data_IF_942603012991
#
_entry.id   IF_942603012991
#
_cell.length_a   1.000
_cell.length_b   1.000
_cell.length_c   1.000
_cell.angle_alpha   90.00
_cell.angle_beta   90.00
_cell.angle_gamma   90.00
#
_symmetry.space_group_name_H-M   'P 1'
#
loop_
_entity.id
_entity.type
_entity.pdbx_description
1 polymer ?
#
# COMPACT_ATOMS: atom_id res chain seq x y z
N UNK A 1 25.76 -0.58 12.49
CA UNK A 1 25.70 0.65 11.82
C UNK A 1 24.89 0.47 10.77
N UNK A 2 23.48 0.13 10.90
CA UNK A 2 22.46 0.13 9.90
C UNK A 2 23.08 0.80 8.93
N UNK A 3 23.69 -0.22 7.58
CA UNK A 3 23.65 0.32 6.23
C UNK A 3 22.53 0.79 5.80
N UNK A 4 21.82 2.26 5.60
CA UNK A 4 21.06 2.68 4.59
C UNK A 4 20.97 2.05 3.44
N UNK A 5 19.94 0.93 3.11
CA UNK A 5 20.24 0.02 1.72
C UNK A 5 20.22 1.23 0.61
N UNK A 6 19.29 2.10 1.08
CA UNK A 6 19.48 3.30 -0.58
C UNK A 6 20.97 3.72 -0.83
N UNK A 7 21.82 3.41 0.25
CA UNK A 7 23.54 4.56 -0.12
C UNK A 7 23.69 3.15 -0.38
N UNK A 8 23.57 1.79 0.06
CA UNK A 8 24.33 0.66 -0.62
C UNK A 8 23.79 0.45 -2.10
N UNK A 9 22.94 0.75 -2.52
CA UNK A 9 22.17 0.51 -3.95
C UNK A 9 21.78 1.83 -4.83
N UNK A 10 22.32 2.90 -4.87
CA UNK A 10 21.81 4.76 -5.17
C UNK A 10 21.89 4.51 -7.24
N UNK A 11 22.11 3.33 -7.65
CA UNK A 11 22.45 3.12 -9.14
C UNK A 11 21.12 2.94 -9.18
N UNK A 12 20.80 1.75 -8.44
CA UNK A 12 19.16 0.82 -8.25
C UNK A 12 17.50 2.16 -8.51
N UNK A 13 18.13 3.31 -6.80
CA UNK A 13 17.24 4.21 -6.63
C UNK A 13 17.20 5.41 -7.42
N UNK A 14 18.22 5.40 -7.90
CA UNK A 14 17.97 6.18 -9.70
C UNK A 14 17.34 5.95 -10.68
N UNK A 15 18.01 4.94 -11.17
CA UNK A 15 17.13 4.22 -12.40
C UNK A 15 15.72 3.81 -11.96
N UNK A 16 14.82 3.26 -10.94
CA UNK A 16 13.38 3.38 -10.27
C UNK A 16 12.77 4.59 -10.50
N UNK A 17 13.80 5.70 -9.95
CA UNK A 17 12.90 6.99 -9.72
C UNK A 17 12.42 7.84 -10.82
N UNK A 18 13.85 7.58 -11.79
CA UNK A 18 13.06 7.60 -13.70
C UNK A 18 12.61 7.37 -14.14
N UNK A 19 11.98 6.25 -14.03
CA UNK A 19 11.18 5.62 -14.07
C UNK A 19 9.48 6.00 -13.78
N UNK A 20 9.64 6.04 -12.22
CA UNK A 20 8.37 6.84 -12.23
C UNK A 20 8.04 8.08 -12.98
N UNK A 21 9.25 8.80 -12.89
CA UNK A 21 9.11 10.30 -13.62
C UNK A 21 8.30 9.94 -15.26
N UNK A 22 9.45 9.01 -15.42
CA UNK A 22 8.89 8.86 -17.45
C UNK A 22 7.82 8.78 -17.86
N UNK A 23 7.60 7.83 -16.90
CA UNK A 23 5.95 7.37 -16.56
C UNK A 23 4.62 7.72 -16.00
N UNK A 24 4.93 9.23 -15.46
CA UNK A 24 4.09 9.78 -15.04
C UNK A 24 3.39 9.51 -13.61
N UNK A 25 4.00 8.12 -12.68
CA UNK A 25 3.18 8.19 -11.98
C UNK A 25 4.24 8.51 -10.57
N UNK A 26 4.54 9.56 -10.51
CA UNK A 26 4.38 10.87 -9.62
C UNK A 26 3.52 11.44 -8.71
N UNK A 27 3.06 11.21 -7.49
CA UNK A 27 2.29 11.52 -6.77
C UNK A 27 1.15 10.93 -6.81
N UNK A 28 0.44 9.88 -7.35
CA UNK A 28 0.08 9.36 -7.56
C UNK A 28 0.18 7.48 -6.15
N UNK A 29 -1.29 7.02 -6.28
CA UNK A 29 -0.94 6.34 -5.06
C UNK A 29 0.06 5.21 -4.61
N UNK A 30 0.46 4.93 -6.08
CA UNK A 30 2.33 3.72 -6.21
C UNK A 30 3.20 4.38 -6.78
N UNK A 31 3.33 5.52 -6.06
CA UNK A 31 4.44 6.45 -6.36
C UNK A 31 5.75 6.03 -5.75
N UNK A 32 6.53 6.83 -6.26
CA UNK A 32 8.09 6.39 -5.94
C UNK A 32 8.43 6.75 -4.64
N UNK A 33 7.61 7.24 -3.63
CA UNK A 33 7.56 7.15 -2.08
C UNK A 33 7.25 6.18 -1.62
N UNK A 34 5.93 5.76 -1.91
CA UNK A 34 5.10 4.65 -1.63
C UNK A 34 6.32 3.47 -1.76
N UNK A 35 6.39 3.12 -2.78
CA UNK A 35 7.89 2.13 -3.16
C UNK A 35 8.76 2.31 -1.90
N UNK A 36 9.43 3.16 -1.99
CA UNK A 36 10.44 3.43 -1.16
C UNK A 36 10.33 3.15 0.28
N UNK A 37 8.91 3.04 0.89
CA UNK A 37 8.19 2.95 2.00
C UNK A 37 8.51 1.47 2.55
N UNK A 38 7.61 1.28 1.47
CA UNK A 38 7.65 -0.58 1.04
C UNK A 38 8.90 -1.25 1.51
N UNK A 39 10.21 -1.01 0.46
CA UNK A 39 11.18 -0.88 0.66
C UNK A 39 12.27 -0.81 2.25
N UNK A 40 11.93 -0.12 2.93
CA UNK A 40 12.06 0.36 4.06
C UNK A 40 11.28 -0.88 5.51
N UNK A 41 9.52 -0.90 5.13
CA UNK A 41 8.95 -1.92 5.93
C UNK A 41 9.58 -3.14 5.71
N UNK A 42 10.01 -3.81 4.20
CA UNK A 42 10.69 -5.08 3.92
C UNK A 42 11.66 -4.92 4.59
N UNK A 43 12.92 -4.31 4.58
CA UNK A 43 14.04 -4.27 5.24
C UNK A 43 13.81 -4.35 6.67
N UNK A 44 12.86 -3.62 7.63
CA UNK A 44 12.80 -3.22 8.99
C UNK A 44 12.13 -4.97 9.00
N UNK A 45 10.96 -5.74 8.53
CA UNK A 45 10.55 -6.68 9.32
C UNK A 45 11.22 -7.77 8.87
N UNK A 46 12.26 -7.76 8.06
CA UNK A 46 12.72 -9.16 7.53
C UNK A 46 13.38 -9.86 8.75
N UNK A 47 13.40 -11.02 8.50
CA UNK A 47 13.70 -12.59 9.79
C UNK A 47 15.19 -12.22 9.55
N UNK A 48 15.83 -12.23 8.37
CA UNK A 48 17.60 -12.11 8.83
C UNK A 48 18.02 -11.31 7.71
N UNK A 49 19.16 -10.66 7.14
CA UNK A 49 20.09 -10.10 6.51
C UNK A 49 20.00 -10.41 5.45
N UNK A 50 19.64 -11.51 4.63
CA UNK A 50 19.63 -11.47 3.31
C UNK A 50 18.01 -11.29 3.05
N UNK A 51 17.10 -11.73 3.53
CA UNK A 51 15.73 -11.63 2.91
C UNK A 51 15.38 -10.24 3.28
N UNK A 52 16.29 -9.33 4.32
CA UNK A 52 16.15 -8.06 3.89
C UNK A 52 16.36 -6.90 2.94
N UNK A 53 18.35 -7.67 2.32
CA UNK A 53 18.21 -6.96 1.40
C UNK A 53 17.55 -7.55 0.47
N UNK A 54 17.33 -8.57 0.12
CA UNK A 54 16.15 -8.75 -1.18
C UNK A 54 14.95 -8.22 -1.23
N UNK A 55 14.78 -8.06 0.43
CA UNK A 55 13.14 -7.44 0.42
C UNK A 55 13.04 -5.84 0.17
N UNK A 56 14.03 -5.82 0.47
CA UNK A 56 14.37 -3.84 0.17
C UNK A 56 14.90 -3.81 -1.00
N UNK A 57 15.19 -4.48 -2.08
CA UNK A 57 15.26 -4.66 -3.92
C UNK A 57 13.76 -4.76 -4.32
N UNK A 58 13.17 -5.86 -3.70
CA UNK A 58 11.87 -6.27 -4.12
C UNK A 58 11.03 -5.20 -3.88
N UNK A 59 10.41 -4.53 -2.78
CA UNK A 59 9.99 -3.63 -2.45
C UNK A 59 10.12 -1.93 -3.13
N UNK A 60 11.72 -1.96 -3.81
CA UNK A 60 11.50 -0.91 -4.41
C UNK A 60 10.96 -0.81 -5.68
N UNK A 61 10.90 -2.04 -5.93
CA UNK A 61 10.69 -2.90 -7.54
C UNK A 61 9.14 -3.09 -8.04
N UNK A 62 8.22 -3.49 -6.77
CA UNK A 62 7.12 -4.45 -6.58
C UNK A 62 5.87 -3.89 -7.55
N UNK A 63 5.89 -2.04 -7.66
CA UNK A 63 5.24 -1.34 -8.18
C UNK A 63 5.12 -1.33 -10.31
N UNK A 64 6.69 -2.33 -10.63
CA UNK A 64 6.68 -2.49 -12.16
C UNK A 64 5.43 -2.45 -12.77
N UNK A 65 4.74 -4.24 -12.13
CA UNK A 65 3.74 -4.27 -12.68
C UNK A 65 2.19 -3.43 -13.29
N UNK A 66 2.48 -2.32 -12.15
CA UNK A 66 1.82 -0.99 -12.37
C UNK A 66 2.03 0.11 -13.17
N UNK A 67 3.19 0.26 -13.78
CA UNK A 67 4.05 1.11 -14.53
C UNK A 67 4.03 0.80 -16.13
N UNK A 68 3.88 -0.20 -15.81
CA UNK A 68 4.24 -1.25 -17.49
C UNK A 68 2.98 -2.38 -17.71
N UNK A 69 3.31 -2.24 -19.30
CA UNK A 69 2.83 -3.10 -19.59
C UNK A 69 3.04 -4.86 -19.40
N UNK A 70 1.90 -5.79 -19.57
CA UNK A 70 2.70 -7.05 -18.62
C UNK A 70 3.62 -7.51 -19.52
N UNK A 71 3.84 -7.31 -20.76
CA UNK A 71 5.02 -7.51 -21.69
C UNK A 71 5.92 -7.49 -21.61
N UNK A 72 6.55 -5.77 -20.69
CA UNK A 72 7.50 -5.34 -20.26
C UNK A 72 8.18 -5.55 -19.04
N UNK A 73 7.33 -6.16 -18.46
CA UNK A 73 7.02 -5.94 -16.71
C UNK A 73 8.60 -6.86 -16.44
N UNK A 74 8.67 -7.90 -16.86
CA UNK A 74 9.78 -8.85 -17.05
C UNK A 74 11.33 -8.32 -17.20
N UNK A 75 11.23 -7.76 -18.63
CA UNK A 75 12.38 -6.80 -19.69
C UNK A 75 12.96 -5.91 -18.07
N UNK A 76 11.78 -5.10 -17.67
CA UNK A 76 12.34 -4.13 -17.00
C UNK A 76 13.10 -4.25 -15.78
N UNK A 77 12.03 -5.51 -14.89
CA UNK A 77 12.84 -5.89 -13.82
C UNK A 77 14.47 -6.42 -13.76
N UNK A 78 14.75 -7.55 -14.96
CA UNK A 78 15.81 -8.26 -15.48
C UNK A 78 16.36 -7.24 -15.35
N UNK A 79 16.46 -5.77 -16.30
CA UNK A 79 17.26 -4.55 -16.69
C UNK A 79 17.61 -4.13 -14.84
N UNK A 80 16.57 -3.67 -14.22
CA UNK A 80 16.58 -3.10 -12.78
C UNK A 80 17.89 -3.86 -12.00
N UNK A 81 17.57 -5.44 -12.33
CA UNK A 81 18.53 -6.30 -11.48
C UNK A 81 19.83 -7.18 -11.94
N UNK A 82 19.78 -6.59 -12.85
CA UNK A 82 21.74 -6.14 -13.45
C UNK A 82 22.19 -5.35 -12.80
N UNK A 83 21.64 -4.35 -12.15
CA UNK A 83 22.49 -3.03 -11.49
C UNK A 83 22.79 -3.74 -10.32
N UNK A 84 21.83 -4.73 -9.75
CA UNK A 84 22.37 -5.05 -8.49
C UNK A 84 22.92 -6.36 -8.46
N UNK A 85 23.22 -7.05 -9.43
CA UNK A 85 23.72 -8.40 -9.68
C UNK A 85 24.77 -9.04 -8.75
N UNK A 86 25.53 -8.24 -9.12
CA UNK A 86 26.89 -8.86 -7.51
C UNK A 86 26.69 -8.91 -6.20
N UNK A 87 25.91 -7.65 -5.51
CA UNK A 87 25.51 -7.88 -4.49
C UNK A 87 23.91 -9.15 -4.01
N UNK A 88 23.64 -9.72 -4.95
CA UNK A 88 22.31 -10.59 -5.16
C UNK A 88 22.69 -11.52 -5.76
N UNK A 89 23.86 -12.86 -5.71
CA UNK A 89 24.09 -13.64 -6.48
C UNK A 89 22.79 -14.78 -7.14
N UNK A 90 22.34 -15.16 -6.07
CA UNK A 90 21.61 -16.19 -6.43
C UNK A 90 19.46 -15.66 -5.89
N UNK A 91 19.94 -14.54 -5.93
CA UNK A 91 18.39 -13.71 -5.63
C UNK A 91 17.46 -13.30 -6.74
N UNK A 92 18.09 -13.05 -7.99
CA UNK A 92 16.80 -12.51 -9.02
C UNK A 92 15.76 -13.55 -9.36
N UNK A 93 15.87 -14.55 -9.29
CA UNK A 93 14.56 -15.48 -9.70
C UNK A 93 13.90 -15.14 -8.61
N UNK A 94 14.27 -14.91 -7.18
CA UNK A 94 13.31 -14.77 -6.00
C UNK A 94 12.55 -13.74 -5.98
N UNK A 95 13.54 -12.30 -6.76
CA UNK A 95 12.88 -11.54 -7.02
C UNK A 95 11.88 -10.95 -7.82
N UNK A 96 12.26 -11.67 -8.92
CA UNK A 96 10.78 -11.78 -9.72
C UNK A 96 9.91 -12.77 -9.78
N UNK A 97 9.90 -13.55 -8.99
CA UNK A 97 9.04 -14.58 -8.22
C UNK A 97 7.77 -13.49 -7.60
N UNK A 98 8.30 -13.14 -6.72
CA UNK A 98 7.89 -12.09 -5.38
C UNK A 98 6.93 -10.94 -6.09
N UNK A 99 7.54 -10.74 -6.89
CA UNK A 99 6.93 -9.22 -7.67
C UNK A 99 5.75 -9.53 -8.74
N UNK A 100 5.80 -10.42 -8.92
CA UNK A 100 4.79 -11.23 -9.86
C UNK A 100 3.69 -12.11 -9.64
N UNK A 101 3.49 -12.00 -7.87
CA UNK A 101 2.80 -12.81 -7.42
C UNK A 101 2.30 -12.14 -5.57
N UNK A 102 2.84 -11.07 -5.77
CA UNK A 102 2.68 -10.10 -4.53
C UNK A 102 0.96 -9.64 -4.11
N UNK A 103 0.62 -9.46 -5.21
CA UNK A 103 -0.92 -8.75 -5.37
C UNK A 103 -2.14 -10.76 -5.09
N UNK A 104 -1.72 -11.80 -4.95
CA UNK A 104 -1.90 -12.87 -4.69
C UNK A 104 -2.95 -12.79 -3.35
N UNK A 105 -3.69 -13.53 -2.90
CA UNK A 105 -3.80 -14.00 -1.33
C UNK A 105 -2.47 -14.45 -0.75
N UNK A 106 -2.36 -14.63 0.45
CA UNK A 106 -1.50 -15.18 1.17
C UNK A 106 -1.50 -16.46 1.24
N UNK A 107 -0.74 -17.20 1.00
CA UNK A 107 -0.90 -18.76 0.52
C UNK A 107 0.61 -19.24 1.59
N UNK A 108 -0.06 -20.51 2.56
CA UNK A 108 1.16 -21.06 3.19
C UNK A 108 2.47 -21.93 2.48
N UNK A 109 1.92 -21.95 1.37
CA UNK A 109 3.51 -22.11 0.27
C UNK A 109 4.26 -21.12 0.10
N UNK A 110 3.58 -19.82 0.12
CA UNK A 110 4.72 -18.12 -0.21
C UNK A 110 6.17 -18.25 0.88
N UNK A 111 6.90 -18.22 -0.18
CA UNK A 111 8.38 -17.82 0.48
C UNK A 111 8.64 -16.77 1.36
N UNK A 112 9.18 -17.13 2.51
CA UNK A 112 9.91 -15.51 2.70
C UNK A 112 10.12 -14.41 2.57
N UNK A 113 10.82 -14.33 1.09
CA UNK A 113 10.36 -12.79 0.63
C UNK A 113 9.40 -12.61 0.33
N UNK A 114 8.35 -13.39 -0.23
CA UNK A 114 7.10 -12.49 -0.84
C UNK A 114 6.53 -12.58 0.33
N UNK A 115 6.46 -13.41 1.79
CA UNK A 115 5.73 -13.10 2.59
C UNK A 115 6.05 -11.68 3.30
N UNK A 116 7.46 -11.38 3.25
CA UNK A 116 8.37 -9.92 3.68
C UNK A 116 7.40 -8.59 2.81
N UNK A 117 7.35 -8.94 1.65
CA UNK A 117 6.82 -7.88 0.79
C UNK A 117 5.41 -7.64 0.97
N UNK A 118 4.37 -8.86 0.74
CA UNK A 118 2.86 -8.57 0.88
C UNK A 118 3.26 -7.93 2.69
N UNK A 119 3.60 -8.42 3.04
CA UNK A 119 3.35 -7.81 4.78
C UNK A 119 3.66 -6.57 4.96
N UNK A 120 4.88 -5.97 4.27
CA UNK A 120 5.94 -4.41 3.64
C UNK A 120 4.86 -3.85 2.98
N UNK A 121 4.07 -4.36 1.92
CA UNK A 121 3.24 -2.96 1.51
C UNK A 121 1.69 -3.10 2.07
N UNK A 122 1.44 -3.80 2.74
CA UNK A 122 0.16 -3.47 3.82
C UNK A 122 0.45 -2.95 4.92
N UNK A 123 2.09 -2.48 5.47
CA UNK A 123 2.02 -1.73 6.25
C UNK A 123 2.56 -0.27 6.13
N UNK A 124 2.91 -0.41 4.70
CA UNK A 124 3.21 0.97 3.97
C UNK A 124 1.54 1.47 3.52
N UNK A 125 0.41 0.81 3.42
CA UNK A 125 -0.93 1.28 3.39
C UNK A 125 -1.51 1.65 4.66
N UNK A 126 -0.90 1.37 5.76
CA UNK A 126 -2.31 1.74 7.30
C UNK A 126 -1.80 2.57 8.08
N UNK A 127 -2.34 3.29 8.71
CA UNK A 127 -1.71 4.26 9.97
C UNK A 127 -2.18 5.39 9.22
N UNK A 128 -1.72 6.83 10.21
CA UNK A 128 -2.11 8.24 9.46
C UNK A 128 -1.76 8.63 8.20
N UNK A 129 -0.80 7.38 7.36
CA UNK A 129 -0.51 8.12 6.41
C UNK A 129 -1.83 7.61 5.19
N UNK A 130 -2.03 6.87 5.61
CA UNK A 130 -2.89 5.94 4.46
C UNK A 130 -3.80 6.57 4.57
N UNK A 131 -4.75 7.51 5.63
CA UNK A 131 -5.54 8.25 5.60
C UNK A 131 -5.52 9.32 4.67
N UNK A 132 -4.13 10.45 4.05
CA UNK A 132 -3.95 11.42 3.34
C UNK A 132 -4.06 11.01 2.37
N UNK A 133 -3.57 9.63 2.28
CA UNK A 133 -3.56 9.21 0.45
C UNK A 133 -4.50 8.63 -0.23
N UNK A 134 -5.48 7.48 0.65
CA UNK A 134 -6.83 7.40 0.54
C UNK A 134 -7.51 8.71 -0.39
N UNK A 135 -7.93 9.57 0.41
CA UNK A 135 -8.63 10.91 0.13
C UNK A 135 -7.99 11.26 -1.09
N UNK A 136 -6.68 11.50 -1.27
CA UNK A 136 -5.38 12.17 -2.66
C UNK A 136 -6.23 11.25 -3.73
N UNK A 137 -6.29 9.63 -3.58
CA UNK A 137 -6.56 9.03 -4.98
C UNK A 137 -7.76 8.72 -5.13
N UNK A 138 -8.87 9.21 -4.55
CA UNK A 138 -10.10 8.71 -4.47
C UNK A 138 -11.23 10.34 -4.32
N UNK A 139 -10.71 11.22 -5.38
CA UNK A 139 -11.27 12.87 -5.67
C UNK A 139 -12.64 12.60 -5.23
N UNK A 140 -13.09 11.88 -6.00
CA UNK A 140 -14.34 11.87 -6.98
C UNK A 140 -15.37 11.24 -5.62
N UNK A 141 -15.20 10.80 -5.01
CA UNK A 141 -15.89 9.86 -3.64
C UNK A 141 -16.09 10.75 -2.23
N UNK A 142 -17.03 10.52 -1.66
CA UNK A 142 -17.26 11.24 -0.42
C UNK A 142 -16.19 10.69 0.74
N UNK A 143 -15.72 12.09 1.56
CA UNK A 143 -14.44 11.94 2.49
C UNK A 143 -15.36 10.62 3.60
N UNK A 144 -16.74 11.35 3.62
CA UNK A 144 -17.48 10.28 4.54
C UNK A 144 -18.97 10.52 4.16
N UNK A 145 -19.57 8.96 3.96
CA UNK A 145 -20.92 9.02 4.05
C UNK A 145 -21.78 8.64 5.06
N UNK A 146 -22.88 10.58 5.52
CA UNK A 146 -23.41 10.27 7.08
C UNK A 146 -23.92 8.90 7.03
N UNK A 147 -25.01 8.67 6.17
CA UNK A 147 -25.49 6.92 5.91
C UNK A 147 -25.03 5.88 6.45
N UNK A 148 -23.36 6.15 6.69
CA UNK A 148 -22.71 4.89 6.77
C UNK A 148 -21.81 5.10 7.71
N UNK A 149 -21.93 5.70 8.28
CA UNK A 149 -20.84 6.03 9.66
C UNK A 149 -21.02 4.75 10.76
N UNK A 150 -22.46 4.31 11.62
CA UNK A 150 -22.12 3.61 12.19
C UNK A 150 -22.57 1.89 11.41
N UNK A 151 -22.96 1.82 10.23
CA UNK A 151 -23.38 0.80 9.67
C UNK A 151 -22.38 0.66 8.01
N UNK A 152 -22.16 -0.70 7.91
CA UNK A 152 -21.79 -0.96 6.24
C UNK A 152 -22.57 -0.44 5.35
N UNK A 153 -21.91 0.49 4.53
CA UNK A 153 -22.34 0.25 3.07
C UNK A 153 -22.72 -1.18 2.47
N UNK A 154 -23.91 -1.07 2.30
CA UNK A 154 -24.17 -2.78 1.82
C UNK A 154 -23.98 -3.05 -0.20
N UNK A 155 -23.31 -1.66 -0.51
CA UNK A 155 -22.98 -1.81 -2.03
C UNK A 155 -21.34 -1.49 -2.16
N UNK A 156 -21.09 -0.18 -1.07
CA UNK A 156 -19.40 -0.75 -0.71
C UNK A 156 -18.74 -2.19 -0.73
N UNK A 157 -17.26 -1.81 -1.98
CA UNK A 157 -16.61 -2.69 -1.97
C UNK A 157 -15.37 -2.59 -1.56
N UNK A 158 -14.10 -3.18 -1.52
CA UNK A 158 -12.77 -2.99 -1.64
C UNK A 158 -12.76 -2.14 -2.74
N UNK A 159 -12.96 -2.48 -3.74
CA UNK A 159 -12.68 -1.61 -5.28
C UNK A 159 -13.77 -0.46 -5.27
N UNK A 160 -14.66 -0.43 -4.68
CA UNK A 160 -15.27 0.38 -5.17
C UNK A 160 -16.06 0.82 -4.09
N UNK A 161 -15.59 1.74 -3.01
CA UNK A 161 -15.93 1.63 -1.23
C UNK A 161 -16.62 2.54 -1.09
N UNK A 162 -17.37 3.51 -2.10
CA UNK A 162 -18.36 4.27 -1.98
C UNK A 162 -18.08 5.69 -0.89
N UNK A 163 -17.28 5.60 -0.37
CA UNK A 163 -16.48 6.92 0.79
C UNK A 163 -15.11 6.10 0.86
N UNK A 164 -14.15 7.39 1.20
CA UNK A 164 -13.10 7.14 1.69
C UNK A 164 -12.93 6.76 3.46
N UNK A 165 -13.78 6.86 3.80
CA UNK A 165 -14.09 6.35 5.20
C UNK A 165 -14.02 4.84 5.43
N UNK A 166 -14.75 3.93 4.30
CA UNK A 166 -14.98 2.77 4.16
C UNK A 166 -13.69 2.35 2.93
N UNK A 167 -12.96 2.79 2.93
CA UNK A 167 -12.00 2.45 2.42
C UNK A 167 -10.65 2.47 2.68
N UNK A 168 -10.67 3.01 4.25
CA UNK A 168 -9.84 2.75 5.15
C UNK A 168 -10.38 1.63 6.06
N UNK A 169 -11.56 1.60 6.31
CA UNK A 169 -12.30 0.45 7.22
C UNK A 169 -12.07 -0.99 6.64
N UNK A 170 -12.02 -0.55 5.12
CA UNK A 170 -11.51 -2.46 4.66
C UNK A 170 -10.35 -2.32 4.90
N UNK A 171 -9.11 -1.59 5.25
CA UNK A 171 -7.96 -1.95 5.57
C UNK A 171 -7.62 -2.75 7.21
N UNK A 172 -8.56 -2.74 8.17
CA UNK A 172 -8.84 -3.38 8.94
C UNK A 172 -8.55 -4.65 9.16
N UNK A 173 -9.16 -5.88 7.93
CA UNK A 173 -9.20 -6.84 8.15
C UNK A 173 -7.97 -7.12 8.12
N UNK A 174 -6.99 -6.39 7.25
CA UNK A 174 -5.49 -6.74 6.93
C UNK A 174 -4.35 -7.29 8.05
N UNK A 175 -4.93 -6.53 9.30
CA UNK A 175 -4.89 -6.90 10.38
C UNK A 175 -4.43 -8.28 10.87
N UNK A 176 -5.22 -9.44 10.39
CA UNK A 176 -5.91 -10.68 10.19
C UNK A 176 -4.47 -11.53 9.76
N UNK A 177 -3.98 -10.32 8.30
CA UNK A 177 -3.33 -10.92 7.41
C UNK A 177 -2.27 -11.10 7.35
N UNK A 178 -1.17 -10.08 8.43
CA UNK A 178 -0.06 -10.14 8.69
C UNK A 178 0.35 -11.19 9.85
N UNK A 179 2.10 -11.93 8.59
CA UNK A 179 2.57 -12.98 8.63
C UNK A 179 3.38 -13.00 9.81
N UNK A 180 4.25 -11.65 9.58
CA UNK A 180 6.18 -11.88 10.34
C UNK A 180 5.19 -11.43 11.61
N UNK A 181 5.79 -11.83 12.56
CA UNK A 181 5.78 -11.09 13.94
C UNK A 181 6.12 -9.69 14.15
N UNK A 182 7.21 -9.87 13.28
CA UNK A 182 7.39 -7.71 13.53
C UNK A 182 6.70 -7.00 13.00
N UNK A 183 5.78 -7.95 12.00
CA UNK A 183 4.92 -6.60 11.11
C UNK A 183 4.21 -6.50 12.06
N UNK A 184 3.19 -7.39 13.00
CA UNK A 184 2.16 -7.54 13.93
C UNK A 184 2.44 -6.49 14.91
N UNK A 185 3.47 -6.78 15.09
CA UNK A 185 4.22 -5.50 16.52
C UNK A 185 4.14 -4.25 15.94
N UNK A 186 4.64 -3.65 14.33
CA UNK A 186 4.49 -2.48 14.26
C UNK A 186 3.39 -2.50 13.62
N UNK A 187 2.48 -3.11 12.88
CA UNK A 187 1.17 -2.54 12.57
C UNK A 187 -0.10 -2.17 13.39
N UNK A 188 0.13 -3.11 14.89
CA UNK A 188 -0.92 -2.79 15.57
C UNK A 188 -1.37 -1.36 16.07
N UNK A 189 -0.08 -0.39 16.45
CA UNK A 189 -0.69 0.56 16.97
C UNK A 189 -1.12 1.43 15.70
N UNK A 190 -0.97 1.38 14.36
CA UNK A 190 -1.33 1.96 12.95
C UNK A 190 -2.55 1.19 12.96
N UNK A 191 -3.33 0.29 12.97
CA UNK A 191 -4.39 0.07 12.97
C UNK A 191 -5.37 0.35 14.24
N UNK A 192 -4.68 0.44 15.46
CA UNK A 192 -5.49 1.16 16.43
C UNK A 192 -5.30 2.93 16.30
N UNK A 193 -4.85 3.28 15.55
CA UNK A 193 -4.83 4.68 14.67
C UNK A 193 -6.05 4.59 14.41
N UNK A 194 -5.97 3.85 12.84
CA UNK A 194 -7.11 3.54 12.35
C UNK A 194 -9.07 3.58 12.89
N UNK A 195 -8.74 3.03 14.39
CA UNK A 195 -9.90 2.55 14.73
C UNK A 195 -10.45 3.72 15.64
N UNK A 196 -9.32 4.72 16.02
CA UNK A 196 -9.39 5.97 16.84
C UNK A 196 -9.88 6.98 15.87
N UNK A 197 -9.34 6.80 14.62
CA UNK A 197 -9.97 7.89 13.60
C UNK A 197 -11.17 7.61 13.53
N UNK A 198 -11.81 6.84 12.73
CA UNK A 198 -13.73 6.14 12.89
C UNK A 198 -14.05 6.21 14.08
N UNK A 199 -13.96 6.04 15.51
CA UNK A 199 -14.41 6.03 16.51
C UNK A 199 -14.70 7.91 16.80
N UNK A 200 -13.56 8.69 16.36
CA UNK A 200 -13.92 9.88 16.11
C UNK A 200 -14.58 11.02 15.33
N UNK A 201 -14.59 10.14 14.31
CA UNK A 201 -15.55 10.30 13.26
C UNK A 201 -16.89 10.45 13.63
N UNK A 202 -17.55 8.94 14.44
CA UNK A 202 -18.19 8.44 15.10
C UNK A 202 -18.89 9.45 15.78
N UNK A 203 -18.06 9.86 16.93
CA UNK A 203 -18.22 10.71 18.17
C UNK A 203 -18.59 12.56 17.97
N UNK A 204 -17.87 12.63 16.56
CA UNK A 204 -18.46 14.08 16.26
C UNK A 204 -19.94 14.08 15.68
N UNK A 205 -20.19 13.03 14.53
CA UNK A 205 -21.39 12.94 14.02
C UNK A 205 -22.31 12.59 15.45
N UNK A 206 -22.32 11.92 16.74
CA UNK A 206 -22.92 11.85 17.88
C UNK A 206 -23.21 13.02 18.39
N UNK A 207 -22.32 13.92 18.65
CA UNK A 207 -21.99 15.11 19.22
C UNK A 207 -23.14 16.14 18.34
N UNK A 208 -23.22 15.77 17.23
CA UNK A 208 -23.94 17.27 16.14
C UNK A 208 -25.34 16.35 15.94
N UNK A 209 -25.92 15.58 16.77
CA UNK A 209 -27.00 14.45 16.46
C UNK A 209 -27.43 14.17 15.02
N UNK A 210 -26.30 13.40 14.33
CA UNK A 210 -26.21 13.21 12.58
C UNK A 210 -25.85 12.00 12.40
N UNK A 211 -25.71 10.80 13.84
CA UNK A 211 -25.70 9.60 13.50
C UNK A 211 -26.83 8.98 12.84
N UNK A 212 -27.82 9.29 13.24
CA UNK A 212 -28.98 9.12 12.72
C UNK A 212 -29.47 9.89 11.10
N UNK A 213 -28.47 9.83 10.13
CA UNK A 213 -28.64 11.37 9.10
C UNK A 213 -29.96 10.96 8.35
N UNK A 214 -30.68 12.23 8.43
CA UNK A 214 -32.27 11.93 7.50
C UNK A 214 -31.93 12.16 6.07
N UNK A 215 -32.91 10.80 5.71
CA UNK A 215 -32.76 10.36 4.04
C UNK A 215 -33.21 11.94 2.75
N UNK A 216 -33.83 12.67 3.52
CA UNK A 216 -34.17 13.99 2.65
C UNK A 216 -33.30 14.97 2.68
N UNK A 217 -31.97 14.54 3.64
CA UNK A 217 -30.55 15.44 3.61
C UNK A 217 -29.76 15.42 2.65
N UNK A 218 -30.05 13.66 2.12
CA UNK A 218 -28.87 12.95 1.11
C UNK A 218 -28.75 13.72 -0.39
N UNK A 219 -27.46 14.31 0.45
CA UNK A 219 -27.06 14.69 -1.37
C UNK A 219 -26.38 13.42 -2.12
N UNK A 220 -27.44 12.61 -3.04
CA UNK A 220 -26.13 11.77 -4.48
C UNK A 220 -24.92 12.69 -5.03
N UNK A 221 -23.98 11.86 -4.90
CA UNK A 221 -22.60 12.48 -5.83
C UNK A 221 -22.83 12.23 -7.45
N UNK A 222 -23.00 13.84 -7.50
CA UNK A 222 -22.85 14.12 -9.32
C UNK A 222 -21.23 13.45 -10.20
N UNK A 223 -22.44 12.12 -10.32
CA UNK A 223 -21.58 11.44 -11.55
C UNK A 223 -21.38 12.02 -12.38
N UNK A 224 -20.19 12.54 -12.80
CA UNK A 224 -19.88 13.61 -13.78
C UNK A 224 -19.75 14.95 -13.68
N UNK A 225 -18.60 15.16 -13.14
CA UNK A 225 -17.82 16.32 -13.54
C UNK A 225 -16.42 15.90 -14.31
N UNK A 226 -16.58 16.00 -15.20
CA UNK A 226 -15.18 15.74 -15.84
C UNK A 226 -14.88 17.31 -15.90
N UNK A 227 -13.72 17.41 -15.09
CA UNK A 227 -13.16 18.30 -15.11
C UNK A 227 -12.06 18.72 -16.64
N UNK A 228 -12.43 19.12 -17.49
CA UNK A 228 -11.92 19.94 -18.58
C UNK A 228 -10.41 20.30 -18.13
#
# INVERSE_FOLDING_TARGET
>A
MNLCLWKSFPGLVRAVKADYIARGAVGGGHDFYHALMVAQYAELIAEDPETATLGWITGLLHNTDRMYPKEKVIPVLTRHLQMVRLNIPSGHLCILRAVLEHTKRNDPADSPLLMTLKDADRLANIGAWHFLRAAQFRPTILAVDPRFIVKQDPTATFKDPKSVLCDIEHTLEWESWLRLPKTQELGKPMFDEIRRLVANIESQFETLGLLSFPDELVVEPQNERRFD
#
